data_IF_971239347134
#
_entry.id   IF_971239347134
#
_cell.length_a   1.000
_cell.length_b   1.000
_cell.length_c   1.000
_cell.angle_alpha   90.00
_cell.angle_beta   90.00
_cell.angle_gamma   90.00
#
_symmetry.space_group_name_H-M   'P 1'
#
loop_
_entity.id
_entity.type
_entity.pdbx_description
1 polymer ?
#
# COMPACT_ATOMS: atom_id res chain seq x y z
N UNK A 1 17.75 8.37 9.53
CA UNK A 1 17.64 7.22 8.93
C UNK A 1 15.71 6.80 8.79
N UNK A 2 15.17 7.50 7.83
CA UNK A 2 13.51 7.50 7.71
C UNK A 2 13.11 6.12 8.20
N UNK A 3 12.52 6.18 9.27
CA UNK A 3 12.44 4.87 9.51
C UNK A 3 10.32 5.26 9.00
N UNK A 4 10.27 4.79 7.67
CA UNK A 4 9.41 4.55 6.88
C UNK A 4 8.53 3.63 6.70
N UNK A 5 6.87 4.01 7.93
CA UNK A 5 6.58 2.88 8.18
C UNK A 5 5.11 2.62 6.82
N UNK A 6 6.03 2.22 5.79
CA UNK A 6 5.36 2.01 4.36
C UNK A 6 3.85 1.61 4.82
N UNK A 7 3.50 0.43 5.96
CA UNK A 7 2.16 0.11 5.56
C UNK A 7 1.39 0.82 5.78
N UNK A 8 1.69 1.77 7.17
CA UNK A 8 0.81 3.04 7.67
C UNK A 8 0.61 3.90 6.42
N UNK A 9 1.67 4.44 5.45
CA UNK A 9 1.24 5.59 4.56
C UNK A 9 0.66 5.07 3.09
N UNK A 10 0.85 3.63 3.21
CA UNK A 10 -0.05 2.76 1.51
C UNK A 10 -1.38 3.06 2.34
N UNK A 11 -2.18 2.54 3.44
CA UNK A 11 -3.29 3.07 3.88
C UNK A 11 -3.70 4.16 4.25
N UNK A 12 -2.71 4.77 4.56
CA UNK A 12 -3.49 6.92 4.45
C UNK A 12 -3.15 7.02 2.95
N UNK A 13 -2.81 6.66 1.82
CA UNK A 13 -2.44 7.00 0.35
C UNK A 13 -4.07 6.23 -0.32
N UNK A 14 -4.57 5.04 0.26
CA UNK A 14 -5.66 4.70 -0.42
C UNK A 14 -6.73 4.85 -0.12
N UNK A 15 -7.06 5.43 1.48
CA UNK A 15 -7.94 6.29 1.52
C UNK A 15 -7.55 7.76 1.47
N UNK A 16 -6.68 8.32 0.57
CA UNK A 16 -6.81 9.98 0.46
C UNK A 16 -7.38 10.04 -1.18
N UNK A 17 -8.03 8.57 -1.68
CA UNK A 17 -7.80 7.75 -3.40
C UNK A 17 -9.34 8.24 -2.76
N UNK A 18 -9.94 8.25 -1.85
CA UNK A 18 -11.46 8.23 -1.42
C UNK A 18 -11.95 6.91 -1.85
N UNK A 19 -11.68 5.91 -3.17
CA UNK A 19 -11.99 4.62 -3.32
C UNK A 19 -12.54 3.69 -2.05
N UNK A 20 -11.97 3.66 -1.54
CA UNK A 20 -12.18 2.96 -0.23
C UNK A 20 -12.46 3.61 1.14
N UNK A 21 -12.54 3.09 2.48
CA UNK A 21 -13.20 4.07 3.51
C UNK A 21 -12.39 2.33 3.64
N UNK A 22 -11.97 2.85 5.68
CA UNK A 22 -11.38 1.47 6.14
C UNK A 22 -12.09 0.29 6.32
N UNK A 23 -13.42 0.63 6.60
CA UNK A 23 -14.51 -0.66 6.46
C UNK A 23 -14.08 -1.02 4.96
N UNK A 24 -14.30 -0.89 3.81
CA UNK A 24 -14.05 -0.67 2.74
C UNK A 24 -12.85 -1.68 2.18
N UNK A 25 -11.68 -1.40 2.82
CA UNK A 25 -10.51 -1.75 2.87
C UNK A 25 -10.34 -3.68 3.69
N UNK A 26 -11.18 -3.06 4.68
CA UNK A 26 -11.32 -4.39 5.67
C UNK A 26 -12.27 -5.70 4.93
N UNK A 27 -13.39 -4.93 4.32
CA UNK A 27 -14.76 -6.28 3.25
C UNK A 27 -13.92 -6.75 2.19
N UNK A 28 -12.23 -6.08 1.76
CA UNK A 28 -11.93 -6.31 0.38
C UNK A 28 -10.86 -7.31 0.51
N UNK A 29 -10.06 -6.93 1.82
CA UNK A 29 -8.60 -7.77 2.20
C UNK A 29 -8.91 -8.88 3.11
N UNK A 30 -10.36 -8.68 3.53
CA UNK A 30 -10.36 -9.39 4.51
C UNK A 30 -9.41 -9.75 5.67
N UNK A 31 -8.81 -8.23 6.01
CA UNK A 31 -8.48 -8.11 7.32
C UNK A 31 -8.98 -7.50 8.04
N UNK A 32 -9.40 -7.83 9.27
CA UNK A 32 -9.95 -7.29 10.59
C UNK A 32 -10.00 -5.33 10.53
N UNK A 33 -10.91 -4.81 10.45
CA UNK A 33 -10.81 -3.44 10.84
C UNK A 33 -9.89 -2.51 11.65
N UNK A 34 -10.20 -3.16 12.80
CA UNK A 34 -9.33 -2.95 14.11
C UNK A 34 -7.62 -2.94 13.87
N UNK A 35 -7.46 -3.94 13.18
CA UNK A 35 -6.08 -4.28 12.59
C UNK A 35 -5.51 -3.14 11.33
N UNK A 36 -6.37 -2.92 10.84
CA UNK A 36 -6.13 -1.90 9.61
C UNK A 36 -6.15 -0.46 10.19
N UNK A 37 -6.67 -0.43 11.20
CA UNK A 37 -6.83 1.00 12.36
C UNK A 37 -5.44 1.04 13.43
N UNK A 38 -4.71 -0.26 13.76
CA UNK A 38 -3.85 -0.24 14.70
C UNK A 38 -2.83 0.50 13.50
N UNK A 39 -2.39 0.04 12.27
CA UNK A 39 -1.58 -0.11 11.44
C UNK A 39 -1.51 1.25 10.80
N UNK A 40 -2.81 1.91 10.66
CA UNK A 40 -3.27 3.08 9.93
C UNK A 40 -2.78 4.60 11.13
N UNK A 41 -3.07 4.04 12.63
CA UNK A 41 -2.33 4.97 13.32
C UNK A 41 -0.94 4.48 13.90
N UNK A 42 -0.64 3.18 13.56
CA UNK A 42 0.90 3.45 13.54
C UNK A 42 1.31 2.60 14.83
N UNK A 43 0.62 2.29 15.73
CA UNK A 43 -0.10 0.97 16.92
C UNK A 43 0.90 -0.09 16.43
N UNK A 44 0.61 -0.46 15.16
CA UNK A 44 1.14 -1.69 15.09
C UNK A 44 2.05 -1.18 13.34
N UNK A 45 3.15 -1.04 13.65
CA UNK A 45 4.22 -0.65 12.50
C UNK A 45 5.08 -2.01 11.97
N UNK A 46 4.96 -2.93 12.32
CA UNK A 46 5.17 -4.36 11.55
C UNK A 46 3.82 -5.57 11.62
N UNK A 47 2.70 -5.36 10.97
CA UNK A 47 2.05 -6.25 10.20
C UNK A 47 2.53 -7.49 9.85
N UNK A 48 2.12 -8.47 10.17
CA UNK A 48 2.56 -10.02 9.96
C UNK A 48 2.58 -10.08 8.13
N UNK A 49 3.20 -11.12 7.56
CA UNK A 49 3.75 -11.20 6.40
C UNK A 49 1.90 -11.17 5.22
N UNK A 50 0.89 -11.91 5.72
CA UNK A 50 -0.50 -11.91 4.96
C UNK A 50 -1.25 -10.44 4.85
N UNK A 51 -1.53 -9.60 6.05
CA UNK A 51 -1.84 -8.85 5.76
C UNK A 51 -1.15 -8.26 5.08
N UNK A 52 0.27 -7.84 5.20
CA UNK A 52 1.12 -6.83 4.37
C UNK A 52 0.68 -6.86 3.04
N UNK A 53 1.10 -8.09 2.59
CA UNK A 53 0.88 -9.16 1.39
C UNK A 53 -0.54 -8.52 0.38
N UNK A 54 -1.30 -8.38 0.99
CA UNK A 54 -2.53 -7.76 0.84
C UNK A 54 -2.73 -6.52 0.76
N UNK A 55 -2.40 -5.59 1.93
CA UNK A 55 -2.52 -4.72 1.27
C UNK A 55 -1.64 -3.99 0.52
N UNK A 56 -0.31 -4.48 0.31
CA UNK A 56 0.48 -4.31 -1.32
C UNK A 56 -0.25 -4.55 -2.28
N UNK A 57 -1.00 -5.31 -2.34
CA UNK A 57 -1.96 -5.96 -3.37
C UNK A 57 -2.81 -4.97 -3.60
N UNK A 58 -4.05 -4.46 -2.78
CA UNK A 58 -4.71 -3.46 -2.90
C UNK A 58 -4.17 -1.93 -3.33
N UNK A 59 -3.00 -1.44 -2.75
CA UNK A 59 -2.58 -0.44 -3.08
C UNK A 59 -2.07 -0.31 -4.42
N UNK A 60 -1.50 -1.48 -5.21
CA UNK A 60 -0.99 -1.48 -6.72
C UNK A 60 -2.20 -1.79 -7.25
N UNK A 61 -3.25 -2.06 -6.95
CA UNK A 61 -4.65 -1.84 -7.68
C UNK A 61 -5.20 -0.21 -8.16
N UNK A 62 -5.39 0.09 -6.63
CA UNK A 62 -5.51 1.62 -6.09
C UNK A 62 -4.80 2.65 -6.68
N UNK A 63 -3.25 2.67 -6.84
CA UNK A 63 -2.17 2.90 -7.19
C UNK A 63 -1.83 2.88 -8.60
N UNK A 64 -2.54 1.94 -9.96
CA UNK A 64 -1.94 1.58 -10.75
C UNK A 64 -1.21 2.26 -11.78
N UNK A 65 -1.19 3.50 -11.68
CA UNK A 65 -0.44 4.64 -12.30
C UNK A 65 0.64 4.70 -12.14
N UNK A 66 0.65 5.42 -10.66
CA UNK A 66 2.07 5.93 -9.90
C UNK A 66 2.95 4.24 -10.14
N UNK A 67 2.47 3.04 -10.23
CA UNK A 67 3.32 1.94 -10.17
C UNK A 67 3.55 1.41 -11.57
N UNK A 68 2.79 2.01 -13.33
CA UNK A 68 3.01 2.18 -14.37
C UNK A 68 4.26 2.93 -14.36
N UNK A 69 3.95 4.32 -13.71
CA UNK A 69 5.00 5.11 -13.81
C UNK A 69 6.27 4.64 -13.16
N UNK A 70 6.36 4.00 -12.14
CA UNK A 70 7.21 3.74 -11.60
C UNK A 70 8.25 2.48 -12.68
N UNK A 71 7.64 1.69 -13.09
CA UNK A 71 8.09 0.53 -14.03
C UNK A 71 8.49 0.80 -15.14
N UNK A 72 7.60 2.11 -15.37
CA UNK A 72 8.64 2.99 -17.19
C UNK A 72 9.38 3.17 -16.78
N UNK A 73 10.20 4.10 -15.38
CA UNK A 73 10.89 4.64 -15.02
C UNK A 73 12.53 3.26 -14.90
N UNK A 74 11.84 2.66 -14.17
CA UNK A 74 13.00 1.12 -14.16
C UNK A 74 13.14 0.52 -15.29
N UNK A 75 12.05 0.37 -16.51
CA UNK A 75 12.55 0.28 -18.02
C UNK A 75 13.17 0.62 -18.59
N UNK A 76 12.91 2.21 -18.45
CA UNK A 76 13.72 3.57 -19.08
C UNK A 76 15.17 2.97 -18.54
N UNK A 77 15.51 2.93 -17.50
CA UNK A 77 17.00 3.26 -16.92
C UNK A 77 17.73 1.84 -17.28
N UNK A 78 17.25 0.58 -17.70
CA UNK A 78 17.85 -0.56 -17.54
C UNK A 78 18.07 -1.33 -18.81
N UNK A 79 17.07 -0.81 -19.46
CA UNK A 79 16.75 -1.66 -21.00
C UNK A 79 17.17 -0.42 -22.60
N UNK A 80 17.49 0.71 -22.17
CA UNK A 80 17.97 1.57 -22.95
C UNK A 80 19.56 1.11 -23.65
N UNK A 81 19.81 0.69 -24.40
CA UNK A 81 21.28 0.50 -24.74
C UNK A 81 21.85 1.77 -24.52
N UNK A 82 23.40 1.98 -23.85
CA UNK A 82 24.10 3.14 -23.78
C UNK A 82 24.70 3.24 -24.96
#
# INVERSE_FOLDING_TARGET
MYNVKFMQEMIKDILSTQEYSLAGIAAHTQIPEEVLYDVASGMNSNPTFEPSRRLFELHINVRHDLYQGIMQKIALKYLTPT
#
